data_IF_355580923211
#
_entry.id   IF_355580923211
#
_cell.length_a   1.000
_cell.length_b   1.000
_cell.length_c   1.000
_cell.angle_alpha   90.00
_cell.angle_beta   90.00
_cell.angle_gamma   90.00
#
_symmetry.space_group_name_H-M   'P 1'
#
loop_
_entity.id
_entity.type
_entity.pdbx_description
1 polymer ?
#
# COMPACT_ATOMS: atom_id res chain seq x y z
N UNK A 1 -0.44 -2.70 12.06
CA UNK A 1 1.44 -2.83 11.82
C UNK A 1 1.98 -1.21 11.62
N UNK A 2 3.00 -0.81 12.29
CA UNK A 2 3.24 0.68 12.35
C UNK A 2 4.41 0.84 11.10
N UNK A 3 3.90 1.88 10.51
CA UNK A 3 4.77 1.75 9.27
C UNK A 3 6.17 3.06 9.89
N UNK A 4 7.12 2.22 9.11
CA UNK A 4 8.41 3.22 9.57
C UNK A 4 8.54 4.83 8.32
N UNK A 5 8.99 5.86 9.05
CA UNK A 5 8.77 6.76 8.72
C UNK A 5 9.30 6.88 7.00
N UNK A 6 10.43 6.38 6.13
CA UNK A 6 10.61 6.39 5.22
C UNK A 6 9.55 5.76 4.30
N UNK A 7 8.89 4.89 4.85
CA UNK A 7 7.74 4.30 4.32
C UNK A 7 6.19 5.38 4.33
N UNK A 8 5.99 6.16 5.50
CA UNK A 8 5.22 7.29 5.57
C UNK A 8 5.72 8.20 4.33
N UNK A 9 6.98 8.77 4.37
CA UNK A 9 7.66 9.39 3.13
C UNK A 9 7.34 9.51 2.16
N UNK A 10 7.33 8.12 1.72
CA UNK A 10 7.02 7.50 0.20
C UNK A 10 5.63 7.55 -0.17
N UNK A 11 4.75 7.19 0.63
CA UNK A 11 2.98 7.07 0.41
C UNK A 11 2.71 8.66 0.44
N UNK A 12 3.29 9.68 1.47
CA UNK A 12 2.83 11.45 0.77
C UNK A 12 3.42 11.63 -0.40
N UNK A 13 4.71 11.35 -0.96
CA UNK A 13 5.58 11.07 -2.41
C UNK A 13 4.56 10.91 -3.30
N UNK A 14 4.37 9.47 -3.35
CA UNK A 14 2.91 8.76 -4.24
C UNK A 14 2.04 9.61 -4.42
N UNK A 15 0.78 10.33 -3.31
CA UNK A 15 -0.02 10.88 -3.08
C UNK A 15 0.27 12.33 -3.57
N UNK A 16 1.31 13.01 -3.33
CA UNK A 16 1.84 14.29 -4.09
C UNK A 16 1.60 14.04 -5.26
N UNK A 17 2.57 13.05 -5.95
CA UNK A 17 2.66 12.53 -7.33
C UNK A 17 1.13 12.64 -8.38
N UNK A 18 -0.26 11.91 -7.50
CA UNK A 18 -1.02 11.45 -8.15
C UNK A 18 -1.61 12.39 -8.17
N UNK A 19 -1.76 13.66 -7.86
CA UNK A 19 -2.37 15.31 -7.47
C UNK A 19 -1.75 16.22 -8.14
N UNK A 20 -0.58 16.34 -8.63
CA UNK A 20 0.31 17.44 -9.30
C UNK A 20 1.09 17.22 -10.86
N UNK A 21 1.05 15.84 -11.00
CA UNK A 21 1.17 15.12 -12.47
C UNK A 21 0.48 13.91 -12.96
N UNK A 22 0.68 13.73 -14.14
CA UNK A 22 0.08 12.87 -15.32
C UNK A 22 0.68 11.62 -15.06
N UNK A 23 1.80 11.52 -15.58
CA UNK A 23 2.31 10.22 -15.60
C UNK A 23 2.62 9.49 -14.56
N UNK A 24 3.21 8.00 -14.55
CA UNK A 24 3.24 7.29 -14.15
C UNK A 24 4.55 7.29 -12.56
N UNK A 25 3.91 7.14 -11.57
CA UNK A 25 4.89 7.24 -10.31
C UNK A 25 5.63 5.94 -10.30
N UNK A 26 7.09 5.99 -9.93
CA UNK A 26 7.89 4.82 -9.78
C UNK A 26 8.28 4.99 -7.99
N UNK A 27 8.02 4.33 -7.04
CA UNK A 27 9.02 4.35 -5.43
C UNK A 27 10.09 3.39 -6.21
N UNK A 28 11.12 3.56 -5.43
CA UNK A 28 12.40 2.94 -5.55
C UNK A 28 12.63 2.90 -4.08
N UNK A 29 12.45 1.17 -3.50
CA UNK A 29 12.82 1.13 -2.18
C UNK A 29 13.72 -0.56 -2.83
N UNK A 30 15.01 -0.59 -0.97
CA UNK A 30 15.59 -1.59 -2.07
C UNK A 30 15.48 -3.16 -1.29
N UNK A 31 15.93 -4.51 -1.08
CA UNK A 31 15.51 -5.40 -0.52
C UNK A 31 15.63 -5.21 0.35
N UNK A 32 14.33 -6.11 1.49
CA UNK A 32 14.01 -5.94 2.85
C UNK A 32 13.04 -4.59 3.57
N UNK A 33 13.16 -3.67 2.69
CA UNK A 33 13.05 -2.50 3.22
C UNK A 33 11.13 -2.47 3.56
N UNK A 34 10.02 -3.52 3.27
CA UNK A 34 8.88 -3.66 3.32
C UNK A 34 8.20 -3.14 2.11
N UNK A 35 8.97 -3.06 0.39
CA UNK A 35 8.09 -2.64 -0.26
C UNK A 35 6.07 -2.83 -0.27
N UNK A 36 5.91 -4.66 -0.10
CA UNK A 36 4.54 -5.01 0.11
C UNK A 36 3.75 -4.32 1.33
N UNK A 37 4.52 -3.96 2.06
CA UNK A 37 3.59 -3.14 3.09
C UNK A 37 3.35 -1.49 2.41
N UNK A 38 4.32 -0.87 1.94
CA UNK A 38 3.79 0.46 1.27
C UNK A 38 2.78 0.20 0.55
N UNK A 39 2.55 -0.77 -0.44
CA UNK A 39 1.75 -1.13 -1.35
C UNK A 39 0.30 -1.46 -0.69
N UNK A 40 0.39 -2.58 0.42
CA UNK A 40 -0.89 -2.87 0.92
C UNK A 40 -1.36 -1.64 2.02
N UNK A 41 -0.64 -0.76 2.63
CA UNK A 41 -0.71 0.13 3.46
C UNK A 41 -1.57 1.34 2.50
N UNK A 42 -1.15 1.97 1.52
CA UNK A 42 -1.45 2.90 0.43
C UNK A 42 -2.45 2.21 -0.10
N UNK A 43 -2.82 1.20 -0.17
CA UNK A 43 -4.09 0.50 -0.79
C UNK A 43 -5.62 0.60 0.12
N UNK A 44 -5.23 0.48 1.24
CA UNK A 44 -5.83 1.09 2.29
C UNK A 44 -6.21 2.13 2.54
N UNK A 45 -5.31 3.13 2.88
CA UNK A 45 -5.77 4.32 2.76
C UNK A 45 -6.59 4.97 1.30
N UNK A 46 -6.40 4.60 0.29
CA UNK A 46 -7.05 5.39 -0.81
C UNK A 46 -8.43 4.70 -0.21
N UNK A 47 -8.57 3.44 -0.43
CA UNK A 47 -9.63 2.75 0.20
C UNK A 47 -10.81 3.53 1.06
N UNK A 48 -10.16 3.52 2.21
CA UNK A 48 -10.83 4.70 3.46
C UNK A 48 -11.20 6.00 2.64
N UNK A 49 -10.40 6.31 2.27
CA UNK A 49 -10.52 8.11 1.33
C UNK A 49 -11.63 7.81 0.55
N UNK A 50 -11.29 6.94 -0.31
CA UNK A 50 -12.58 7.09 -1.46
C UNK A 50 -13.12 5.28 -1.34
N UNK A 51 -14.25 5.05 -0.70
CA UNK A 51 -14.33 3.37 -1.34
C UNK A 51 -14.94 3.01 -2.13
N UNK A 52 -14.75 3.88 -3.70
CA UNK A 52 -15.27 3.39 -4.86
C UNK A 52 -13.86 3.23 -5.52
N UNK A 53 -12.66 2.95 -5.03
CA UNK A 53 -11.20 2.77 -5.58
C UNK A 53 -11.49 1.17 -5.14
N UNK A 54 -10.36 0.49 -6.50
CA UNK A 54 -10.22 -0.76 -6.19
C UNK A 54 -8.39 -0.82 -6.38
N UNK A 55 -7.96 -1.47 -5.61
CA UNK A 55 -6.30 -1.81 -6.38
C UNK A 55 -5.92 -2.97 -6.77
N UNK A 56 -4.66 -3.42 -7.48
CA UNK A 56 -4.10 -4.34 -7.72
C UNK A 56 -2.93 -4.64 -7.67
N UNK A 57 -2.40 -5.86 -6.92
CA UNK A 57 -1.01 -5.44 -7.04
C UNK A 57 -0.71 -7.15 -8.04
N UNK A 58 -0.15 -6.77 -8.73
CA UNK A 58 0.72 -7.67 -10.16
C UNK A 58 2.43 -8.24 -9.77
N UNK A 59 2.23 -9.48 -9.54
CA UNK A 59 3.99 -10.57 -9.58
C UNK A 59 3.94 -11.32 -10.46
N UNK A 60 4.78 -11.18 -11.25
CA UNK A 60 5.38 -12.38 -11.84
C UNK A 60 5.88 -13.72 -11.08
N UNK A 61 5.71 -13.90 -9.87
CA UNK A 61 5.77 -15.35 -8.94
C UNK A 61 5.03 -15.44 -8.18
N UNK A 62 4.61 -16.98 -8.34
CA UNK A 62 3.02 -17.18 -7.08
C UNK A 62 3.84 -16.84 -5.53
N UNK A 63 4.94 -16.96 -5.46
CA UNK A 63 5.00 -16.90 -4.24
C UNK A 63 5.25 -15.65 -3.55
N UNK A 64 5.47 -14.18 -4.89
CA UNK A 64 5.37 -13.14 -4.48
C UNK A 64 4.21 -12.53 -4.40
N UNK A 65 3.27 -13.36 -5.35
CA UNK A 65 1.65 -12.94 -5.10
C UNK A 65 1.05 -13.64 -3.84
N UNK A 66 1.32 -14.71 -3.42
CA UNK A 66 1.27 -14.83 -1.76
C UNK A 66 1.66 -13.72 -0.96
N UNK A 67 2.92 -13.95 -0.83
CA UNK A 67 3.52 -12.44 0.28
C UNK A 67 2.73 -10.93 0.05
N UNK A 68 2.46 -10.81 -0.78
CA UNK A 68 1.76 -9.76 -1.41
C UNK A 68 0.41 -9.87 -0.71
N UNK A 69 -0.34 -10.92 -0.97
CA UNK A 69 -2.01 -11.64 -0.63
C UNK A 69 -1.96 -11.48 0.86
N UNK A 70 -0.88 -11.49 1.69
CA UNK A 70 -1.21 -12.24 2.99
C UNK A 70 -0.61 -10.38 3.64
N UNK A 71 0.48 -9.69 3.43
CA UNK A 71 0.15 -8.24 3.38
C UNK A 71 -0.87 -7.31 3.63
N UNK A 72 -1.33 -7.59 2.56
CA UNK A 72 -3.08 -6.97 2.33
C UNK A 72 -3.86 -7.34 3.02
N UNK A 73 -3.94 -8.71 3.79
CA UNK A 73 -5.22 -8.98 4.43
C UNK A 73 -4.74 -8.97 5.85
N UNK A 74 -3.42 -8.52 6.52
CA UNK A 74 -3.17 -7.97 7.59
C UNK A 74 -3.50 -6.18 7.89
N UNK A 75 -3.38 -5.85 6.91
CA UNK A 75 -3.78 -4.28 7.09
C UNK A 75 -5.31 -4.15 6.67
N UNK A 76 -6.22 -5.03 6.04
CA UNK A 76 -7.58 -5.35 6.13
C UNK A 76 -8.17 -5.21 7.07
N UNK A 77 -7.21 -6.35 8.04
CA UNK A 77 -7.89 -6.82 8.76
C UNK A 77 -8.37 -6.44 10.07
N UNK A 78 -7.10 -5.40 9.93
CA UNK A 78 -6.97 -4.10 11.24
C UNK A 78 -7.67 -3.12 11.39
N UNK A 79 -8.02 -2.66 9.90
CA UNK A 79 -8.92 -1.67 9.51
C UNK A 79 -10.27 -2.21 9.84
N UNK A 80 -10.86 -2.92 9.49
CA UNK A 80 -12.22 -3.60 10.24
C UNK A 80 -12.49 -4.44 11.35
N UNK A 81 -10.92 -3.88 12.28
CA UNK A 81 -10.99 -4.22 13.78
C UNK A 81 -11.58 -2.97 14.60
N UNK A 82 -10.89 -1.55 13.66
CA UNK A 82 -10.92 -0.35 13.99
C UNK A 82 -12.21 -0.23 13.89
N UNK A 83 -13.00 -0.06 12.72
CA UNK A 83 -14.65 0.51 12.90
C UNK A 83 -15.58 -0.84 13.92
N UNK A 84 -15.03 -1.87 14.41
CA UNK A 84 -15.96 -2.70 15.61
C UNK A 84 -16.03 -2.22 17.13
N UNK A 85 -15.02 -1.38 17.26
CA UNK A 85 -15.15 -0.42 18.52
C UNK A 85 -15.45 0.66 18.31
#
# INVERSE_FOLDING_TARGET
MILRPYQVEAKAALNNFFRTRKDNPCIVLPTGSGKSVVMASQILDWKEETPCVRGCILAHRQELVVQNAEKLQIFFDQAEYREKI
#
